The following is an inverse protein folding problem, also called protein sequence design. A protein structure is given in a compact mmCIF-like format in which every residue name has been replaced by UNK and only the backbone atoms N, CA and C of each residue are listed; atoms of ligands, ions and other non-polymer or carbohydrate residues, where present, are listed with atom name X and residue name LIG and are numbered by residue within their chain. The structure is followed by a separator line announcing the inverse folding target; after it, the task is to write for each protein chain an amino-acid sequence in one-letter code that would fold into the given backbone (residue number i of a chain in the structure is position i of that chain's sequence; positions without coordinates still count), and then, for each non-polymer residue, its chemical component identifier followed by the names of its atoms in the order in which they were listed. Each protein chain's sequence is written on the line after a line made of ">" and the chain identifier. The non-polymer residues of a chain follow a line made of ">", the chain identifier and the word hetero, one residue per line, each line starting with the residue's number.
data_IF_441826581139
#
_entry.id   IF_441826581139
#
_cell.length_a   1.000
_cell.length_b   1.000
_cell.length_c   1.000
_cell.angle_alpha   90.00
_cell.angle_beta   90.00
_cell.angle_gamma   90.00
#
_symmetry.space_group_name_H-M   'P 1'
#
loop_
_entity.id
_entity.type
_entity.pdbx_description
1 polymer ?
#
# COMPACT_ATOMS: atom_id res chain seq x y z
N UNK A 1 0.80 -12.80 -23.75
CA UNK A 1 1.06 -11.56 -23.11
C UNK A 1 2.07 -10.72 -23.74
N UNK A 2 2.51 -9.38 -23.65
CA UNK A 2 2.89 -8.95 -24.47
C UNK A 2 3.76 -8.42 -23.64
N UNK A 3 5.44 -8.42 -23.75
CA UNK A 3 6.58 -8.17 -23.10
C UNK A 3 6.42 -7.11 -21.91
N UNK A 4 6.23 -6.83 -20.78
CA UNK A 4 6.30 -5.60 -20.72
C UNK A 4 8.29 -5.54 -20.36
N UNK A 5 8.28 -4.38 -21.56
CA UNK A 5 9.76 -4.03 -21.16
C UNK A 5 10.06 -3.25 -19.88
N UNK A 6 10.57 -3.47 -19.12
CA UNK A 6 11.32 -3.34 -17.81
C UNK A 6 12.04 -1.82 -17.99
N UNK A 7 11.75 -0.64 -17.66
CA UNK A 7 12.63 0.82 -17.26
C UNK A 7 13.82 0.48 -16.09
N UNK A 8 14.69 1.12 -16.93
CA UNK A 8 16.13 1.26 -16.13
C UNK A 8 16.17 2.26 -15.41
N UNK A 9 17.07 2.46 -14.78
CA UNK A 9 17.48 3.94 -13.74
C UNK A 9 17.70 4.84 -14.57
N UNK A 10 18.56 4.75 -15.34
CA UNK A 10 18.91 5.86 -16.40
C UNK A 10 18.02 6.42 -16.94
N UNK A 11 16.94 5.57 -17.43
CA UNK A 11 15.59 6.13 -18.38
C UNK A 11 14.35 6.87 -17.51
N UNK A 12 14.87 6.78 -15.67
CA UNK A 12 13.86 7.53 -15.00
C UNK A 12 14.35 8.89 -15.21
N UNK A 13 13.22 9.97 -15.45
CA UNK A 13 13.15 11.74 -16.19
C UNK A 13 12.32 12.16 -15.56
N UNK A 14 12.18 13.26 -15.42
CA UNK A 14 11.07 14.08 -15.10
C UNK A 14 9.79 13.58 -14.15
N UNK A 15 8.37 13.16 -14.33
CA UNK A 15 7.71 13.00 -13.46
C UNK A 15 8.00 11.69 -13.25
N UNK A 16 8.42 10.97 -13.95
CA UNK A 16 8.50 9.41 -13.65
C UNK A 16 9.71 9.01 -12.73
N UNK A 17 10.56 9.90 -12.68
CA UNK A 17 11.44 10.10 -11.15
C UNK A 17 10.76 10.49 -10.33
N UNK A 18 9.82 11.69 -10.76
CA UNK A 18 9.30 11.95 -9.37
C UNK A 18 8.33 11.02 -8.62
N UNK A 19 7.68 10.12 -9.76
CA UNK A 19 6.44 9.48 -9.14
C UNK A 19 7.19 8.09 -8.12
N UNK A 20 8.43 7.44 -9.18
CA UNK A 20 9.45 6.52 -8.72
C UNK A 20 10.32 6.66 -7.19
N UNK A 21 10.30 8.17 -6.65
CA UNK A 21 11.07 8.60 -5.65
C UNK A 21 9.79 8.07 -4.62
N UNK A 22 8.59 9.14 -5.22
CA UNK A 22 7.95 8.75 -4.06
C UNK A 22 7.31 7.56 -3.78
N UNK A 23 7.47 6.56 -4.71
CA UNK A 23 6.66 5.01 -4.89
C UNK A 23 7.70 4.32 -3.89
N UNK A 24 8.67 4.49 -3.98
CA UNK A 24 9.65 3.88 -2.92
C UNK A 24 10.01 4.53 -1.78
N UNK A 25 9.93 5.82 -1.16
CA UNK A 25 9.19 6.19 0.29
C UNK A 25 8.02 5.80 0.61
N UNK A 26 7.13 5.08 -0.20
CA UNK A 26 5.80 4.74 0.24
C UNK A 26 6.05 3.69 1.00
N UNK A 27 6.56 2.77 -0.26
CA UNK A 27 6.89 0.93 0.02
C UNK A 27 7.82 0.48 1.09
N UNK A 28 9.17 1.49 1.05
CA UNK A 28 10.18 0.93 2.09
C UNK A 28 10.22 2.63 3.37
N UNK A 29 9.46 2.92 3.72
CA UNK A 29 9.38 4.11 4.65
C UNK A 29 10.65 3.83 5.66
N UNK A 30 11.59 5.37 5.25
CA UNK A 30 13.23 5.18 6.33
C UNK A 30 12.41 6.75 6.87
N UNK A 31 11.49 7.16 6.96
CA UNK A 31 10.82 8.17 7.33
C UNK A 31 9.30 8.13 6.54
N UNK A 32 8.24 8.11 8.06
CA UNK A 32 6.89 7.26 8.33
C UNK A 32 5.95 9.03 7.94
N UNK A 33 6.38 10.10 7.25
CA UNK A 33 5.82 11.13 6.76
C UNK A 33 6.34 11.91 5.69
N UNK A 34 7.50 11.37 5.06
CA UNK A 34 8.07 11.64 3.68
C UNK A 34 7.45 11.78 2.54
N UNK A 35 6.98 10.50 2.62
CA UNK A 35 6.14 9.90 0.85
C UNK A 35 4.56 10.97 1.44
N UNK A 36 4.23 11.01 2.29
CA UNK A 36 2.74 11.74 2.71
C UNK A 36 2.85 13.00 2.23
N UNK A 37 3.88 13.68 2.36
CA UNK A 37 4.51 15.01 2.53
C UNK A 37 5.06 15.40 0.81
N UNK A 38 5.50 14.33 0.07
CA UNK A 38 5.81 14.21 -1.09
C UNK A 38 4.87 14.46 -2.16
N UNK A 39 3.60 13.66 -1.24
CA UNK A 39 2.67 13.15 -2.36
C UNK A 39 1.58 14.12 -2.61
N UNK A 40 1.68 15.36 -1.32
CA UNK A 40 0.66 16.43 -1.26
C UNK A 40 1.34 17.51 -2.21
N UNK A 41 2.42 17.95 -1.97
CA UNK A 41 3.57 18.40 -2.76
C UNK A 41 3.53 18.53 -4.87
N UNK A 42 3.02 16.78 -4.60
CA UNK A 42 3.34 16.74 -6.12
C UNK A 42 1.92 16.21 -6.71
N UNK A 43 1.19 16.04 -5.71
CA UNK A 43 -0.16 15.19 -6.56
C UNK A 43 -0.65 14.65 -7.53
N UNK A 44 -1.06 15.74 -8.32
CA UNK A 44 -1.08 15.84 -9.65
C UNK A 44 0.25 14.94 -10.95
N UNK A 45 1.27 14.96 -10.73
CA UNK A 45 2.05 14.19 -11.28
C UNK A 45 2.56 12.83 -10.85
N UNK A 46 2.23 12.30 -9.58
CA UNK A 46 2.33 11.54 -9.30
C UNK A 46 0.80 10.81 -10.10
N UNK A 47 -0.25 10.97 -9.30
CA UNK A 47 -1.61 10.26 -10.22
C UNK A 47 -1.24 10.43 -11.22
N UNK A 48 -1.22 11.45 -12.35
CA UNK A 48 -0.75 10.53 -13.48
C UNK A 48 0.11 9.55 -14.12
N UNK A 49 1.58 9.86 -13.27
CA UNK A 49 2.02 8.43 -13.84
C UNK A 49 1.48 7.34 -13.17
N UNK A 50 0.83 7.34 -12.11
CA UNK A 50 -0.10 5.89 -11.89
C UNK A 50 -0.58 5.55 -12.61
N UNK A 51 -1.84 6.81 -13.49
CA UNK A 51 -2.81 5.87 -14.40
C UNK A 51 -2.20 5.55 -15.77
N UNK A 52 -1.07 6.21 -16.05
CA UNK A 52 -0.21 5.50 -17.32
C UNK A 52 0.77 4.33 -17.07
N UNK A 53 0.78 4.11 -15.58
CA UNK A 53 1.26 2.74 -15.55
C UNK A 53 0.13 1.54 -15.18
N UNK A 54 -1.08 2.25 -14.87
CA UNK A 54 -1.86 1.06 -14.97
C UNK A 54 -2.79 1.18 -16.35
N UNK A 55 -2.05 1.74 -17.29
CA UNK A 55 -2.63 1.23 -18.27
C UNK A 55 -1.46 0.32 -19.28
N UNK A 56 -0.71 0.31 -18.71
CA UNK A 56 0.51 -1.20 -18.75
C UNK A 56 0.13 -2.13 -18.26
N UNK A 57 -0.97 -2.49 -17.69
CA UNK A 57 -1.13 -3.83 -16.83
C UNK A 57 -2.54 -3.90 -17.27
N UNK A 58 -2.90 -5.46 -16.95
CA UNK A 58 -4.34 -5.78 -16.92
C UNK A 58 -4.80 -5.25 -16.22
N UNK A 59 -4.73 -4.14 -15.28
CA UNK A 59 -5.76 -3.78 -14.12
C UNK A 59 -7.42 -3.94 -14.57
N UNK A 60 -8.27 -4.43 -13.22
CA UNK A 60 -9.44 -4.54 -13.53
C UNK A 60 -9.96 -3.80 -12.05
N UNK A 61 -10.66 -3.21 -12.16
CA UNK A 61 -11.27 -2.80 -10.97
C UNK A 61 -11.82 -3.80 -9.96
N UNK A 62 -11.30 -3.74 -8.58
CA UNK A 62 -11.58 -5.09 -7.95
C UNK A 62 -11.57 -4.82 -6.31
N UNK A 63 -12.40 -5.27 -5.89
CA UNK A 63 -12.47 -4.86 -4.05
C UNK A 63 -11.11 -5.46 -3.70
N UNK A 64 -10.27 -4.49 -2.52
CA UNK A 64 -9.01 -4.54 -2.14
C UNK A 64 -9.64 -4.08 -0.62
N UNK A 65 -8.05 -4.91 0.01
CA UNK A 65 -8.12 -5.32 1.70
C UNK A 65 -7.31 -4.63 2.29
N UNK A 66 -7.64 -3.87 3.86
CA UNK A 66 -6.62 -3.70 4.52
C UNK A 66 -6.59 -4.30 5.74
N UNK A 67 -5.65 -4.52 6.16
CA UNK A 67 -5.71 -5.06 8.04
C UNK A 67 -5.49 -4.21 8.78
N UNK A 68 -6.21 -3.58 9.67
CA UNK A 68 -5.93 -2.93 11.16
C UNK A 68 -6.55 -3.43 11.94
N UNK A 69 -5.43 -2.94 13.18
CA UNK A 69 -5.53 -3.05 14.32
C UNK A 69 -6.79 -2.19 15.22
N UNK A 70 -6.97 -1.58 15.87
CA UNK A 70 -7.63 -0.66 16.56
C UNK A 70 -7.87 -1.44 18.33
N UNK A 71 -7.65 0.49 19.02
CA UNK A 71 -8.13 0.40 20.79
C UNK A 71 -9.10 -0.10 21.22
N UNK A 72 -10.21 0.77 20.02
CA UNK A 72 -12.10 0.44 20.40
C UNK A 72 -12.27 -0.13 18.95
N UNK A 73 -13.57 -0.57 19.75
CA UNK A 73 -14.21 -1.43 17.90
C UNK A 73 -15.09 -0.40 18.07
N UNK A 74 -14.82 -0.01 16.04
CA UNK A 74 -15.47 1.04 15.45
C UNK A 74 -16.81 0.10 14.08
N UNK A 75 -17.43 1.32 13.83
CA UNK A 75 -18.72 1.20 12.81
C UNK A 75 -17.85 1.58 11.85
N UNK A 76 -16.98 2.48 11.63
CA UNK A 76 -16.46 3.38 10.33
C UNK A 76 -15.04 4.08 10.87
N UNK A 77 -14.21 4.36 9.78
CA UNK A 77 -12.89 4.61 9.96
C UNK A 77 -12.93 6.04 9.14
N UNK A 78 -12.76 7.12 9.76
CA UNK A 78 -12.81 8.19 9.86
C UNK A 78 -11.24 8.46 8.51
N UNK A 79 -11.88 9.74 7.51
CA UNK A 79 -10.65 9.72 6.93
C UNK A 79 -9.28 10.28 7.70
N UNK A 80 -7.99 10.32 8.18
CA UNK A 80 -7.17 10.30 8.85
C UNK A 80 -6.53 12.20 8.08
N UNK A 81 -6.57 13.44 8.82
CA UNK A 81 -6.00 14.14 8.35
C UNK A 81 -4.73 14.83 7.98
N UNK A 82 -3.70 13.74 8.48
CA UNK A 82 -2.21 13.90 7.81
C UNK A 82 -2.11 12.97 6.67
N UNK A 83 -2.85 12.15 6.11
CA UNK A 83 -2.19 10.96 5.80
C UNK A 83 -3.14 11.24 4.24
N UNK A 84 -2.24 10.97 2.96
CA UNK A 84 -2.73 11.73 1.87
C UNK A 84 -3.16 10.19 0.84
N UNK A 85 -2.69 9.06 1.07
CA UNK A 85 -2.75 7.45 0.54
C UNK A 85 -3.02 6.92 1.70
N UNK A 86 -3.36 5.82 1.14
CA UNK A 86 -3.54 4.32 2.31
C UNK A 86 -3.42 3.33 0.93
N UNK A 87 -2.51 2.20 1.77
CA UNK A 87 -2.27 0.92 1.42
C UNK A 87 -3.27 -0.28 1.82
N UNK A 88 -3.35 -1.09 0.69
CA UNK A 88 -4.23 -2.13 0.66
C UNK A 88 -3.13 -2.92 -0.32
N UNK A 89 -4.10 -4.84 0.19
CA UNK A 89 -3.69 -5.49 -0.49
C UNK A 89 -4.94 -6.10 -1.84
N UNK A 90 -4.46 -6.47 -2.68
CA UNK A 90 -5.96 -7.15 -3.43
C UNK A 90 -6.14 -8.87 -2.71
N UNK A 91 -4.81 -9.27 -2.19
CA UNK A 91 -5.19 -10.54 -1.32
C UNK A 91 -5.63 -10.26 -0.12
N UNK A 92 -6.79 -10.93 0.56
CA UNK A 92 -7.62 -10.70 1.81
C UNK A 92 -6.68 -11.59 2.88
N UNK A 93 -6.30 -12.54 2.43
CA UNK A 93 -5.66 -13.62 3.49
C UNK A 93 -3.87 -12.48 4.15
N UNK A 94 -3.86 -11.91 3.02
CA UNK A 94 -2.61 -10.94 3.75
C UNK A 94 -2.82 -9.44 4.90
N UNK A 95 -4.29 -8.92 4.05
CA UNK A 95 -4.95 -8.08 4.96
C UNK A 95 -5.40 -8.77 6.18
N UNK A 96 -5.82 -10.26 6.52
CA UNK A 96 -6.34 -10.73 7.73
C UNK A 96 -5.29 -10.80 8.60
N UNK A 97 -3.78 -11.03 8.02
CA UNK A 97 -3.06 -11.31 9.18
C UNK A 97 -2.03 -10.14 9.52
N UNK A 98 -2.40 -8.74 8.45
CA UNK A 98 -1.86 -7.47 9.08
C UNK A 98 -3.23 -7.27 10.15
N UNK A 99 -4.77 -7.82 10.39
CA UNK A 99 -5.36 -7.31 10.94
C UNK A 99 -5.46 -8.17 12.26
N UNK A 100 -4.34 -9.40 12.69
CA UNK A 100 -4.20 -10.38 13.68
C UNK A 100 -3.49 -9.72 14.48
N UNK A 101 -3.65 -9.58 15.96
CA UNK A 101 -3.06 -9.06 17.17
C UNK A 101 -1.92 -9.71 17.46
N UNK A 102 -1.87 -10.99 17.17
CA UNK A 102 -1.05 -12.33 16.93
C UNK A 102 -0.18 -12.48 15.83
N UNK A 103 -0.57 -11.30 14.69
CA UNK A 103 0.03 -11.50 13.29
C UNK A 103 1.48 -10.91 13.34
N UNK A 104 1.66 -10.31 12.30
CA UNK A 104 3.05 -9.66 12.36
C UNK A 104 3.43 -8.83 13.15
N UNK A 105 5.03 -9.20 13.53
CA UNK A 105 5.88 -8.15 14.64
C UNK A 105 5.28 -8.55 15.74
N UNK A 106 4.14 -9.71 16.55
CA UNK A 106 3.69 -9.44 17.71
C UNK A 106 4.85 -10.57 18.49
N UNK A 107 5.94 -10.86 18.19
CA UNK A 107 7.05 -11.50 18.01
C UNK A 107 8.43 -10.67 19.02
N UNK A 108 8.07 -9.11 18.19
CA UNK A 108 9.12 -8.31 18.59
C UNK A 108 8.37 -7.39 19.85
N UNK A 109 6.75 -7.00 19.79
CA UNK A 109 6.29 -5.65 19.76
C UNK A 109 4.58 -6.28 20.70
N UNK A 110 4.83 -5.86 21.93
CA UNK A 110 3.46 -5.75 22.56
C UNK A 110 1.89 -5.21 21.59
N UNK A 111 1.55 -5.71 20.31
CA UNK A 111 0.66 -5.30 19.51
C UNK A 111 -0.45 -4.92 20.03
N UNK A 112 -1.33 -5.52 21.60
CA UNK A 112 -1.92 -4.49 21.74
C UNK A 112 -1.85 -3.51 22.64
N UNK A 113 -1.26 -3.32 23.09
CA UNK A 113 -0.59 -2.30 24.16
C UNK A 113 -0.56 -0.99 23.06
N UNK A 114 -0.03 -1.40 22.18
CA UNK A 114 0.78 -0.09 20.75
C UNK A 114 -0.60 0.47 19.86
N UNK A 115 -1.19 -0.74 19.54
CA UNK A 115 -2.33 -0.59 18.47
C UNK A 115 -3.66 -0.70 18.80
N UNK A 116 -3.65 -1.91 20.08
CA UNK A 116 -4.97 -2.06 20.39
C UNK A 116 -5.42 -4.13 20.16
N UNK A 117 -6.52 -4.14 20.58
CA UNK A 117 -7.20 -5.70 20.73
C UNK A 117 -8.07 -6.00 19.66
N UNK A 118 -8.13 -5.19 18.64
CA UNK A 118 -9.63 -5.16 17.78
C UNK A 118 -9.01 -4.86 16.30
N UNK A 119 -8.94 -6.08 15.78
CA UNK A 119 -9.17 -6.73 14.29
C UNK A 119 -9.87 -6.33 13.25
N UNK A 120 -9.50 -5.58 12.29
CA UNK A 120 -10.66 -5.40 11.42
C UNK A 120 -10.03 -5.75 9.80
N UNK A 121 -11.07 -6.29 8.73
CA UNK A 121 -10.44 -6.07 7.44
C UNK A 121 -11.20 -5.43 7.21
N UNK A 122 -10.60 -4.08 6.29
CA UNK A 122 -11.59 -3.12 5.02
C UNK A 122 -11.25 -3.82 4.24
N UNK A 123 -12.87 -3.80 3.56
CA UNK A 123 -13.15 -3.80 1.96
C UNK A 123 -13.12 -2.50 1.29
N UNK A 124 -12.46 -2.54 0.26
CA UNK A 124 -13.01 -1.14 -0.75
C UNK A 124 -12.69 -1.37 -1.84
N UNK A 125 -13.28 -0.84 -2.80
CA UNK A 125 -13.25 -1.01 -4.61
C UNK A 125 -12.77 0.13 -5.21
N UNK A 126 -11.52 0.42 -5.60
CA UNK A 126 -10.65 2.19 -5.98
C UNK A 126 -11.54 2.29 -7.21
N UNK A 127 -11.88 3.37 -7.47
CA UNK A 127 -11.92 4.22 -8.97
C UNK A 127 -10.39 3.99 -9.13
N UNK A 128 -10.32 4.05 -10.89
CA UNK A 128 -9.13 4.03 -11.04
C UNK A 128 -8.32 4.74 -11.19
N UNK A 129 -9.22 6.40 -11.04
CA UNK A 129 -8.27 7.81 -10.83
C UNK A 129 -8.11 7.30 -9.51
N UNK A 130 -7.84 6.68 -8.50
CA UNK A 130 -7.68 6.61 -6.99
C UNK A 130 -6.40 5.89 -6.81
N UNK A 131 -6.05 4.84 -7.53
CA UNK A 131 -4.99 4.31 -7.65
C UNK A 131 -3.79 5.22 -8.08
N UNK A 132 -2.73 4.65 -6.94
CA UNK A 132 -1.72 5.11 -6.83
C UNK A 132 -0.43 4.12 -6.93
N UNK A 133 -0.77 3.06 -6.82
CA UNK A 133 0.55 2.09 -7.07
C UNK A 133 -0.15 0.72 -6.98
N UNK A 134 0.49 -0.05 -7.43
CA UNK A 134 -0.35 -1.64 -7.79
C UNK A 134 1.08 -2.31 -8.07
N UNK A 135 0.96 -3.73 -6.95
CA UNK A 135 2.27 -4.46 -7.05
C UNK A 135 2.36 -4.48 -8.26
N UNK A 136 2.01 -4.92 -9.25
CA UNK A 136 2.91 -5.38 -11.09
C UNK A 136 3.38 -3.98 -11.31
N UNK A 137 3.65 -2.93 -10.89
CA UNK A 137 4.63 -1.62 -11.48
C UNK A 137 5.89 -2.28 -11.12
N UNK A 138 6.24 -3.14 -9.90
CA UNK A 138 7.75 -3.89 -9.71
C UNK A 138 7.71 -5.18 -10.18
N UNK A 139 7.15 -5.08 -11.77
CA UNK A 139 7.32 -5.51 -13.12
C UNK A 139 7.59 -4.72 -14.51
N UNK A 140 7.65 -3.30 -13.86
CA UNK A 140 7.79 -2.14 -15.07
C UNK A 140 8.65 -1.45 -14.20
N UNK A 141 8.70 -1.43 -13.20
CA UNK A 141 10.31 0.26 -12.54
C UNK A 141 10.89 -0.72 -12.19
N UNK A 142 12.18 -0.21 -12.37
CA UNK A 142 13.99 -0.63 -11.52
C UNK A 142 13.83 -0.73 -10.35
N UNK A 143 13.18 -1.23 -9.48
CA UNK A 143 12.62 -1.08 -7.64
C UNK A 143 14.14 -2.27 -7.16
N UNK A 144 14.55 -3.11 -7.84
CA UNK A 144 15.33 -3.68 -7.33
C UNK A 144 16.47 -3.18 -7.03
N UNK A 145 16.65 -2.34 -8.61
CA UNK A 145 18.10 -1.54 -8.86
C UNK A 145 18.14 -0.38 -7.67
N UNK A 146 16.89 0.18 -7.26
CA UNK A 146 17.31 1.38 -6.40
C UNK A 146 17.13 0.91 -5.15
N UNK A 147 16.51 -0.30 -4.94
CA UNK A 147 16.62 -0.68 -3.49
C UNK A 147 18.01 -1.30 -3.17
N UNK A 148 18.38 -1.58 -4.03
CA UNK A 148 19.93 -1.98 -3.52
C UNK A 148 20.95 -0.72 -3.24
N UNK A 149 20.74 0.30 -4.14
CA UNK A 149 21.13 1.46 -4.04
C UNK A 149 21.24 2.50 -2.94
N UNK A 150 19.98 1.56 -2.04
CA UNK A 150 19.78 2.09 -0.42
C UNK A 150 20.37 0.90 0.22
N UNK A 151 20.82 0.24 0.27
CA UNK A 151 21.78 -0.91 0.57
C UNK A 151 20.96 -2.04 1.29
N UNK A 152 20.18 -2.49 0.10
CA UNK A 152 19.66 -3.49 0.64
C UNK A 152 19.43 -4.73 0.09
N UNK A 153 19.15 -5.89 -0.03
CA UNK A 153 19.36 -6.90 -1.24
C UNK A 153 17.81 -6.67 -1.90
N UNK A 154 17.84 -5.77 -3.39
CA UNK A 154 16.57 -5.41 -3.70
C UNK A 154 15.59 -6.34 -4.56
N UNK A 155 16.43 -7.65 -4.73
CA UNK A 155 15.85 -8.44 -5.59
C UNK A 155 15.35 -9.41 -4.34
N UNK A 156 15.60 -9.56 -2.99
CA UNK A 156 14.90 -10.16 -1.98
C UNK A 156 13.46 -9.29 -1.68
N UNK A 157 13.68 -7.71 -1.76
CA UNK A 157 13.12 -7.08 -1.33
C UNK A 157 11.72 -6.48 -2.40
N UNK A 158 12.32 -6.52 -3.36
CA UNK A 158 11.10 -6.69 -4.57
C UNK A 158 10.18 -8.43 -4.38
N UNK A 159 10.82 -9.23 -4.21
CA UNK A 159 10.49 -10.66 -4.42
C UNK A 159 9.30 -10.23 -2.61
N UNK A 160 9.80 -9.82 -1.85
CA UNK A 160 8.83 -9.86 -0.44
C UNK A 160 7.54 -8.69 -0.90
N UNK A 161 7.82 -7.63 -1.61
CA UNK A 161 6.40 -6.88 -1.67
C UNK A 161 5.83 -7.41 -2.90
N UNK A 162 6.05 -8.05 -3.63
CA UNK A 162 5.36 -8.91 -4.64
C UNK A 162 4.35 -10.12 -3.58
N UNK A 163 4.95 -10.20 -3.24
CA UNK A 163 3.88 -10.86 -1.80
C UNK A 163 2.75 -10.57 -1.30
N UNK A 164 3.04 -9.43 -0.83
CA UNK A 164 2.22 -8.25 -0.17
C UNK A 164 0.91 -8.13 -1.15
N UNK A 165 1.46 -8.01 -2.18
CA UNK A 165 0.13 -8.02 -3.69
C UNK A 165 -0.09 -6.55 -3.09
N UNK A 166 0.69 -5.77 -2.90
CA UNK A 166 0.12 -4.23 -2.21
C UNK A 166 -0.50 -3.34 -3.31
N UNK A 167 -1.65 -2.49 -3.14
CA UNK A 167 -1.93 -1.37 -3.87
C UNK A 167 -2.21 -0.20 -2.97
N UNK A 168 -1.48 0.40 -3.32
CA UNK A 168 -1.68 2.27 -2.64
C UNK A 168 -3.07 3.00 -3.62
N UNK A 169 -3.56 3.59 -2.54
CA UNK A 169 -4.59 4.50 -3.24
C UNK A 169 -4.79 5.93 -2.32
N UNK A 170 -4.88 6.43 -3.28
CA UNK A 170 -5.21 8.17 -2.34
C UNK A 170 -6.57 8.14 -1.41
N UNK A 171 -6.27 8.84 -0.04
CA UNK A 171 -7.32 7.95 0.76
C UNK A 171 -8.66 8.81 0.68
N UNK A 172 -9.95 8.11 0.67
CA UNK A 172 -11.11 8.18 0.41
C UNK A 172 -11.58 9.41 1.20
N UNK A 173 -12.48 10.57 0.87
CA UNK A 173 -12.94 11.51 1.96
C UNK A 173 -13.88 11.13 2.19
N UNK A 174 -14.74 10.16 2.37
CA UNK A 174 -15.36 9.70 2.92
C UNK A 174 -15.22 8.53 4.21
N UNK A 175 -15.82 8.43 5.03
CA UNK A 175 -15.41 7.24 5.92
C UNK A 175 -15.58 5.59 5.39
N UNK A 176 -14.82 5.12 5.73
CA UNK A 176 -14.50 3.65 5.16
C UNK A 176 -15.66 2.88 6.23
N UNK A 177 -16.79 2.21 5.92
CA UNK A 177 -17.94 1.46 6.46
C UNK A 177 -17.82 0.29 6.24
N UNK A 178 -16.85 -0.65 5.04
CA UNK A 178 -17.20 -2.06 5.22
C UNK A 178 -15.97 -2.42 5.49
N UNK A 179 -16.24 -2.55 7.30
CA UNK A 179 -15.30 -3.51 8.58
C UNK A 179 -15.88 -4.79 8.74
N UNK A 180 -15.16 -5.56 8.23
CA UNK A 180 -15.36 -7.17 9.29
C UNK A 180 -14.39 -7.30 10.18
N UNK A 181 -14.76 -7.83 11.41
CA UNK A 181 -14.08 -8.00 12.37
C UNK A 181 -13.60 -9.28 12.14
N UNK A 182 -11.61 -9.19 12.40
CA UNK A 182 -11.12 -10.40 12.58
C UNK A 182 -11.46 -11.24 13.67
N UNK A 183 -12.04 -10.80 14.69
CA UNK A 183 -12.04 -11.50 15.93
C UNK A 183 -13.47 -12.50 15.80
N UNK A 184 -13.11 -13.77 15.80
CA UNK A 184 -14.28 -14.71 16.28
C UNK A 184 -14.93 -14.02 17.27
N UNK A 185 -15.97 -13.64 17.66
CA UNK A 185 -16.71 -13.05 18.67
C UNK A 185 -16.86 -14.30 19.71
N UNK A 186 -16.81 -14.31 20.75
CA UNK A 186 -17.02 -16.12 21.69
C UNK A 186 -18.34 -15.96 21.12
N UNK A 187 -18.46 -17.49 21.00
CA UNK A 187 -20.17 -17.98 20.78
C UNK A 187 -20.59 -17.31 22.79
N UNK A 188 -21.73 -16.73 22.78
CA UNK A 188 -22.51 -16.36 23.94
C UNK A 188 -22.79 -17.75 24.52
#
# INVERSE_FOLDING_TARGET
>A
MQQIKQTTLQELKGELLTYFNWSINALVPLNPWAADRFLEANRNSITRVAQQLLQKINYTSSPIYRGIILKQPVEQLMPHKNLQYLSFSVDRAVAEHFANVNGFGSEIINMESRLGKYGYVVTYTPRYDEILFHHDFLLILPYADALTRFGFNGNLEVHGLQQQKEVMILQPTQPLTHLTSNQQLPNN
#
